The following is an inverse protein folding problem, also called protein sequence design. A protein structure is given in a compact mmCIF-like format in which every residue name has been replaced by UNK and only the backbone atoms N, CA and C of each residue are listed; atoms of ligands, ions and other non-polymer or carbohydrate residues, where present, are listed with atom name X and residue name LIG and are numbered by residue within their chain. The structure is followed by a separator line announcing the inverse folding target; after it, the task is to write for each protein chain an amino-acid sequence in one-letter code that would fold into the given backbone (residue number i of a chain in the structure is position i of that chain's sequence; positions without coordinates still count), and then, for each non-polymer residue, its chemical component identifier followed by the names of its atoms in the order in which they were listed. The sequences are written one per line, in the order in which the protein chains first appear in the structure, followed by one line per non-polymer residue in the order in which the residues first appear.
data_IF_291800258978
#
_entry.id   IF_291800258978
#
_cell.length_a   1.000
_cell.length_b   1.000
_cell.length_c   1.000
_cell.angle_alpha   90.00
_cell.angle_beta   90.00
_cell.angle_gamma   90.00
#
_symmetry.space_group_name_H-M   'P 1'
#
loop_
_entity.id
_entity.type
_entity.pdbx_description
1 polymer ?
#
# COMPACT_ATOMS: atom_id res chain seq x y z
N UNK A 1 -9.22 -18.76 -22.46
CA UNK A 1 -10.29 -18.85 -21.52
C UNK A 1 -9.84 -18.72 -20.30
N UNK A 2 -8.81 -17.83 -19.83
CA UNK A 2 -8.01 -17.47 -18.47
C UNK A 2 -8.99 -17.22 -17.62
N UNK A 3 -9.93 -17.60 -16.82
CA UNK A 3 -11.05 -16.97 -15.83
C UNK A 3 -10.48 -16.03 -14.98
N UNK A 4 -10.14 -15.12 -15.54
CA UNK A 4 -10.02 -13.74 -14.08
C UNK A 4 -11.19 -14.22 -13.34
N UNK A 5 -11.17 -14.89 -12.35
CA UNK A 5 -11.77 -14.58 -11.00
C UNK A 5 -11.64 -12.99 -10.68
N UNK A 6 -12.93 -12.00 -10.87
CA UNK A 6 -12.92 -10.87 -10.32
C UNK A 6 -12.75 -10.49 -8.60
N UNK A 7 -11.73 -11.31 -8.20
CA UNK A 7 -11.21 -11.18 -6.74
C UNK A 7 -11.61 -10.14 -6.30
N UNK A 8 -13.37 -10.17 -5.46
CA UNK A 8 -13.99 -9.25 -4.57
C UNK A 8 -13.35 -8.64 -4.13
N UNK A 9 -13.17 -7.17 -4.04
CA UNK A 9 -11.74 -6.37 -3.32
C UNK A 9 -12.61 -5.64 -2.09
N UNK A 10 -12.09 -6.60 -0.82
CA UNK A 10 -12.80 -6.28 0.08
C UNK A 10 -12.10 -5.43 1.26
N UNK A 11 -13.36 -4.04 1.22
CA UNK A 11 -12.55 -2.40 2.35
C UNK A 11 -11.58 -2.94 3.17
N UNK A 12 -10.71 -2.19 3.24
CA UNK A 12 -9.49 -2.25 4.82
C UNK A 12 -10.99 -2.06 5.98
N UNK A 13 -11.42 -1.20 6.13
CA UNK A 13 -12.13 -0.60 7.17
C UNK A 13 -13.31 -2.44 7.88
N UNK A 14 -13.18 -3.08 6.45
CA UNK A 14 -14.09 -4.02 7.01
C UNK A 14 -13.16 -5.31 7.37
N UNK A 15 -11.97 -5.15 7.18
CA UNK A 15 -11.09 -6.16 7.72
C UNK A 15 -10.55 -6.38 9.05
N UNK A 16 -10.36 -7.35 10.07
CA UNK A 16 -10.38 -7.39 11.46
C UNK A 16 -9.05 -6.90 11.86
N UNK A 17 -7.88 -6.67 11.34
CA UNK A 17 -6.55 -6.35 11.29
C UNK A 17 -6.60 -5.04 10.96
N UNK A 18 -7.31 -4.58 10.82
CA UNK A 18 -7.52 -2.60 10.59
C UNK A 18 -8.32 -1.85 11.64
N UNK A 19 -8.91 -2.53 12.54
CA UNK A 19 -9.86 -2.28 13.36
C UNK A 19 -9.13 -0.90 13.85
N UNK A 20 -8.01 -1.21 14.85
CA UNK A 20 -7.54 -0.16 15.39
C UNK A 20 -6.49 0.81 14.67
N UNK A 21 -6.77 1.45 13.76
CA UNK A 21 -5.96 1.98 12.58
C UNK A 21 -7.46 2.84 11.92
N UNK A 22 -6.43 4.28 12.44
CA UNK A 22 -7.93 5.41 11.48
C UNK A 22 -7.26 5.83 10.82
N UNK A 23 -7.87 5.89 9.34
CA UNK A 23 -7.19 6.37 7.78
C UNK A 23 -6.69 7.61 8.18
N UNK A 24 -6.22 8.38 7.76
CA UNK A 24 -5.33 9.70 7.26
C UNK A 24 -5.57 9.91 5.87
N UNK A 25 -6.79 11.14 5.73
CA UNK A 25 -6.67 11.39 4.40
C UNK A 25 -5.68 12.62 3.73
N UNK A 26 -5.91 12.83 2.31
CA UNK A 26 -4.91 13.58 1.67
C UNK A 26 -5.73 14.71 1.70
N UNK A 27 -4.64 15.60 2.27
CA UNK A 27 -4.24 17.32 2.52
C UNK A 27 -4.06 17.98 1.19
N UNK A 28 -5.52 17.90 0.36
CA UNK A 28 -4.43 18.97 -0.83
C UNK A 28 -5.33 20.20 -1.04
N UNK A 29 -5.66 20.83 0.30
CA UNK A 29 -5.80 22.43 0.78
C UNK A 29 -7.47 22.69 0.67
N UNK A 30 -8.06 23.88 0.43
CA UNK A 30 -9.13 24.43 0.22
C UNK A 30 -9.47 24.40 -1.35
N UNK A 31 -7.99 24.69 -2.28
CA UNK A 31 -8.81 24.88 -3.64
C UNK A 31 -7.14 23.93 -4.65
N UNK A 32 -7.72 22.60 -4.61
CA UNK A 32 -6.86 21.78 -5.28
C UNK A 32 -6.93 22.07 -6.95
N UNK A 33 -5.34 22.40 -7.27
CA UNK A 33 -5.03 22.76 -9.04
C UNK A 33 -5.11 21.95 -9.73
N UNK A 34 -5.59 20.44 -9.25
CA UNK A 34 -5.20 19.08 -9.86
C UNK A 34 -6.11 18.26 -9.27
N UNK A 35 -7.12 18.43 -8.75
CA UNK A 35 -7.66 17.05 -7.82
C UNK A 35 -7.52 15.43 -8.73
N UNK A 36 -6.82 14.43 -8.29
CA UNK A 36 -7.24 13.54 -9.29
C UNK A 36 -8.66 12.76 -8.41
N UNK A 37 -9.12 12.17 -9.67
CA UNK A 37 -10.27 11.57 -9.14
C UNK A 37 -9.93 9.73 -8.80
N UNK A 38 -10.08 9.50 -7.57
CA UNK A 38 -9.22 8.27 -7.11
C UNK A 38 -10.09 7.37 -6.79
N UNK A 39 -10.35 5.98 -7.33
CA UNK A 39 -11.63 5.11 -7.19
C UNK A 39 -11.21 5.14 -5.35
N UNK A 40 -12.18 4.81 -5.21
CA UNK A 40 -12.05 4.25 -3.72
C UNK A 40 -11.32 3.35 -3.25
N UNK A 41 -10.93 2.63 -3.71
CA UNK A 41 -10.00 1.33 -3.16
C UNK A 41 -8.45 2.32 -3.25
N UNK A 42 -8.33 2.78 -4.13
CA UNK A 42 -6.94 4.14 -4.14
C UNK A 42 -6.99 4.90 -2.86
N UNK A 43 -8.43 5.86 -2.29
CA UNK A 43 -8.26 6.60 -1.58
C UNK A 43 -7.88 5.78 -0.16
N UNK A 44 -8.97 4.60 0.34
CA UNK A 44 -8.80 3.77 1.29
C UNK A 44 -7.29 3.19 1.71
N UNK A 45 -7.19 2.60 0.34
CA UNK A 45 -5.09 2.15 0.81
C UNK A 45 -4.48 3.19 0.65
N UNK A 46 -4.56 3.85 0.50
CA UNK A 46 -3.73 5.63 0.55
C UNK A 46 -4.02 6.07 2.04
N UNK A 47 -4.83 5.70 2.49
CA UNK A 47 -5.05 6.46 3.76
C UNK A 47 -5.07 6.25 4.94
N UNK A 48 -5.05 4.33 4.86
CA UNK A 48 -4.29 3.60 5.66
C UNK A 48 -2.79 3.35 5.54
N UNK A 49 -2.43 3.47 4.47
CA UNK A 49 -1.02 4.13 4.49
C UNK A 49 -0.11 5.19 5.00
N UNK A 50 -0.95 5.99 4.89
CA UNK A 50 -0.79 7.39 5.58
C UNK A 50 -0.90 7.52 7.20
N UNK A 51 -1.70 6.56 7.34
CA UNK A 51 -1.88 6.01 9.22
C UNK A 51 -0.48 5.70 9.26
N UNK A 52 -0.48 4.78 8.99
CA UNK A 52 1.06 3.71 9.21
C UNK A 52 2.16 4.67 8.96
N UNK A 53 2.35 5.54 8.02
CA UNK A 53 3.73 6.13 7.82
C UNK A 53 3.97 6.91 8.77
N UNK A 54 2.41 7.65 9.50
CA UNK A 54 2.50 8.68 10.52
C UNK A 54 3.50 8.52 11.90
N UNK A 55 3.01 6.80 11.77
CA UNK A 55 3.47 5.94 13.28
C UNK A 55 4.85 5.35 12.90
N UNK A 56 5.43 5.36 12.08
CA UNK A 56 6.34 4.57 11.62
C UNK A 56 6.26 3.10 11.71
N UNK A 57 4.85 2.36 11.99
CA UNK A 57 4.13 1.27 11.62
C UNK A 57 5.22 0.24 11.14
N UNK A 58 5.64 -1.20 11.53
CA UNK A 58 6.44 -1.56 10.59
C UNK A 58 6.41 -3.26 11.05
N UNK A 59 4.82 -3.72 10.87
CA UNK A 59 4.49 -4.66 11.18
C UNK A 59 4.09 -5.60 10.11
N UNK A 60 3.89 -7.00 9.83
CA UNK A 60 3.47 -7.78 8.90
C UNK A 60 2.28 -7.35 8.13
N UNK A 61 1.02 -7.01 8.89
CA UNK A 61 -0.27 -6.23 8.22
C UNK A 61 0.26 -4.95 7.47
N UNK A 62 1.26 -4.04 7.86
CA UNK A 62 1.65 -2.91 7.49
C UNK A 62 2.58 -3.64 5.96
N UNK A 63 3.27 -4.71 6.32
CA UNK A 63 4.11 -4.60 4.79
C UNK A 63 3.05 -4.91 3.74
N UNK A 64 2.19 -5.92 4.17
CA UNK A 64 1.08 -6.58 2.98
C UNK A 64 0.34 -5.21 2.38
N UNK A 65 -0.15 -4.38 3.46
CA UNK A 65 -0.85 -2.56 2.92
C UNK A 65 0.06 -2.12 1.78
N UNK A 66 1.09 -2.59 2.25
CA UNK A 66 2.20 -1.38 1.34
C UNK A 66 2.28 -2.08 0.13
N UNK A 67 2.21 -3.74 -0.14
CA UNK A 67 2.30 -4.16 -1.34
C UNK A 67 1.06 -4.24 -2.13
N UNK A 68 -0.06 -3.82 -1.75
CA UNK A 68 -1.35 -3.66 -2.21
C UNK A 68 -1.39 -2.04 -2.37
N UNK A 69 -0.55 -1.27 -2.23
CA UNK A 69 -0.04 0.36 -2.26
C UNK A 69 0.30 0.25 -3.71
N UNK A 70 1.08 -0.63 -3.60
CA UNK A 70 2.64 -0.82 -4.85
C UNK A 70 1.70 -1.42 -6.02
N UNK A 71 0.99 -2.29 -5.96
CA UNK A 71 -0.43 -2.51 -6.86
C UNK A 71 -0.74 -1.42 -7.49
N UNK A 72 -1.68 -1.02 -7.05
CA UNK A 72 -2.36 0.40 -7.09
C UNK A 72 -1.57 1.12 -7.74
N UNK A 73 -0.04 1.93 -7.35
CA UNK A 73 0.41 2.65 -7.68
C UNK A 73 2.13 2.61 -7.75
N UNK A 74 2.57 1.80 -8.60
CA UNK A 74 4.12 1.26 -8.39
C UNK A 74 4.96 2.36 -9.10
N UNK A 75 4.51 3.65 -9.19
CA UNK A 75 5.70 4.56 -9.18
C UNK A 75 5.67 5.47 -8.03
N UNK A 76 4.73 5.43 -7.03
CA UNK A 76 4.94 5.90 -5.61
C UNK A 76 5.80 5.59 -5.10
N UNK A 77 7.14 6.48 -4.86
CA UNK A 77 8.65 6.24 -4.20
C UNK A 77 8.47 6.06 -2.99
N UNK A 78 7.81 6.50 -2.29
CA UNK A 78 7.15 6.79 -0.76
C UNK A 78 6.96 5.25 -0.23
N UNK A 79 6.12 4.85 -0.67
CA UNK A 79 6.02 3.19 -0.14
C UNK A 79 7.33 2.69 -0.21
N UNK A 80 8.48 2.33 -0.86
CA UNK A 80 9.67 1.73 -1.02
C UNK A 80 9.96 2.13 1.04
N UNK A 81 10.20 3.85 1.24
CA UNK A 81 11.00 3.95 2.64
C UNK A 81 10.46 3.32 3.70
N UNK A 82 8.98 2.83 3.60
CA UNK A 82 8.54 2.39 4.80
C UNK A 82 8.99 0.85 4.68
N UNK A 83 8.91 -0.09 3.35
CA UNK A 83 9.94 -1.41 3.40
C UNK A 83 10.87 -1.61 3.76
N UNK A 84 11.93 -0.17 3.55
CA UNK A 84 13.30 -0.79 3.43
C UNK A 84 14.20 -0.17 5.28
N UNK A 85 12.93 0.75 5.50
CA UNK A 85 13.28 1.06 6.62
C UNK A 85 13.03 0.27 8.12
N UNK A 86 12.36 -0.63 7.74
CA UNK A 86 11.68 -1.94 9.31
C UNK A 86 12.65 -3.15 9.02
N UNK A 87 13.44 -3.17 8.16
CA UNK A 87 13.65 -4.40 8.26
C UNK A 87 15.53 -4.57 8.60
N UNK A 88 15.47 -4.74 9.94
CA UNK A 88 16.47 -5.38 10.93
C UNK A 88 17.25 -6.55 10.29
N UNK A 89 17.82 -6.03 9.92
CA UNK A 89 19.15 -6.71 9.46
C UNK A 89 18.76 -7.96 8.80
N UNK A 90 18.07 -8.37 8.43
CA UNK A 90 17.82 -10.12 8.00
C UNK A 90 17.20 -10.54 6.67
N UNK A 91 16.23 -9.17 6.23
CA UNK A 91 15.66 -10.14 5.68
C UNK A 91 16.10 -8.48 4.01
N UNK A 92 16.25 -9.25 3.14
CA UNK A 92 16.74 -7.89 1.68
C UNK A 92 15.53 -8.08 0.95
N UNK A 93 14.34 -7.20 0.76
CA UNK A 93 13.36 -6.94 0.33
C UNK A 93 14.21 -6.41 -1.48
N UNK A 94 14.56 -7.53 -2.07
CA UNK A 94 15.40 -7.00 -3.77
C UNK A 94 14.11 -6.67 -4.56
N UNK A 95 13.73 -5.54 -5.15
CA UNK A 95 13.06 -5.30 -6.48
C UNK A 95 13.95 -6.39 -7.49
N UNK A 96 13.16 -7.55 -7.63
CA UNK A 96 13.27 -8.10 -9.20
C UNK A 96 12.36 -8.05 -9.70
N UNK A 97 13.10 -7.42 -11.50
CA UNK A 97 12.07 -7.11 -12.79
C UNK A 97 12.22 -7.75 -13.63
N UNK A 98 11.57 -9.57 -13.20
CA UNK A 98 11.82 -10.44 -14.33
C UNK A 98 10.55 -10.62 -15.27
N UNK A 99 10.69 -9.95 -16.85
CA UNK A 99 9.91 -10.40 -17.64
C UNK A 99 8.51 -9.92 -17.24
N UNK A 100 8.46 -8.41 -16.62
CA UNK A 100 7.30 -7.95 -16.94
C UNK A 100 6.13 -8.26 -15.60
N UNK A 101 6.29 -9.15 -14.59
CA UNK A 101 6.07 -9.01 -13.42
C UNK A 101 6.73 -8.92 -12.16
N UNK A 102 6.42 -8.23 -11.69
CA UNK A 102 6.68 -7.83 -10.12
C UNK A 102 7.07 -8.60 -9.07
N UNK A 103 7.42 -9.76 -8.61
CA UNK A 103 7.40 -9.81 -7.77
C UNK A 103 8.43 -9.67 -6.65
N UNK A 104 8.05 -9.80 -5.16
CA UNK A 104 8.18 -9.27 -4.13
C UNK A 104 8.82 -10.88 -3.71
N UNK A 105 10.13 -10.98 -3.62
CA UNK A 105 10.82 -12.10 -2.59
C UNK A 105 10.97 -11.52 -0.98
N UNK A 106 10.73 -12.43 -0.42
CA UNK A 106 10.92 -12.30 1.22
C UNK A 106 11.90 -13.53 0.83
N UNK A 107 13.53 -13.65 2.22
CA UNK A 107 14.14 -14.11 1.97
C UNK A 107 14.73 -14.19 3.21
#
# INVERSE_FOLDING_TARGET
MDSDEEQEWVPLKNRPEWLDVVPVEQDDGLNPVVPIAYKEEFIETMNYFRALYRVDERSSPALQLTTEAIKLNSRNYTFFEICLGGVGKGYSVWLLIKSGKVRFCVF
#
